data_IF_475823443838
#
_entry.id   IF_475823443838
#
_cell.length_a   1.000
_cell.length_b   1.000
_cell.length_c   1.000
_cell.angle_alpha   90.00
_cell.angle_beta   90.00
_cell.angle_gamma   90.00
#
_symmetry.space_group_name_H-M   'P 1'
#
loop_
_entity.id
_entity.type
_entity.pdbx_description
1 polymer ?
#
# COMPACT_ATOMS: atom_id res chain seq x y z
N UNK A 1 13.36 -15.20 -4.85
CA UNK A 1 12.25 -15.66 -2.98
C UNK A 1 11.87 -14.05 -3.02
N UNK A 2 13.09 -12.87 -2.45
CA UNK A 2 12.27 -11.29 -1.82
C UNK A 2 11.86 -10.61 -2.88
N UNK A 3 12.74 -11.08 -4.07
CA UNK A 3 11.68 -10.19 -5.59
C UNK A 3 10.42 -10.85 -5.45
N UNK A 4 9.96 -12.12 -5.79
CA UNK A 4 8.80 -12.32 -5.49
C UNK A 4 7.76 -12.09 -4.91
N UNK A 5 8.46 -11.89 -3.62
CA UNK A 5 7.85 -11.74 -1.71
C UNK A 5 7.15 -9.86 -1.92
N UNK A 6 8.11 -9.25 -2.52
CA UNK A 6 8.07 -7.62 -3.00
C UNK A 6 6.97 -7.43 -3.90
N UNK A 7 6.91 -7.83 -4.78
CA UNK A 7 5.35 -8.14 -5.78
C UNK A 7 4.62 -8.51 -5.19
N UNK A 8 4.16 -10.08 -4.70
CA UNK A 8 3.18 -9.81 -3.72
C UNK A 8 2.88 -8.88 -2.75
N UNK A 9 3.53 -8.61 -2.26
CA UNK A 9 3.03 -7.46 -1.25
C UNK A 9 2.56 -6.10 -1.97
N UNK A 10 3.42 -5.48 -3.16
CA UNK A 10 2.76 -4.45 -3.51
C UNK A 10 1.53 -4.91 -4.51
N UNK A 11 1.02 -6.33 -5.04
CA UNK A 11 -0.13 -6.18 -5.16
C UNK A 11 -1.29 -6.20 -4.21
N UNK A 12 -1.34 -7.01 -3.09
CA UNK A 12 -2.31 -6.59 -2.05
C UNK A 12 -2.57 -5.81 -1.74
N UNK A 13 -1.17 -4.52 -1.86
CA UNK A 13 -1.20 -2.71 -1.70
C UNK A 13 -2.31 -2.46 -2.51
N UNK A 14 -2.03 -2.61 -3.70
CA UNK A 14 -3.06 -2.26 -5.08
C UNK A 14 -4.44 -2.68 -4.93
N UNK A 15 -4.64 -4.08 -4.81
CA UNK A 15 -6.18 -4.74 -3.82
C UNK A 15 -6.60 -3.76 -3.02
N UNK A 16 -6.06 -3.24 -1.57
CA UNK A 16 -6.57 -2.94 -1.07
C UNK A 16 -6.92 -1.38 -1.42
N UNK A 17 -5.96 -0.69 -1.86
CA UNK A 17 -6.63 0.67 -2.69
C UNK A 17 -7.84 0.76 -3.06
N UNK A 18 -7.67 -0.18 -4.24
CA UNK A 18 -8.95 -0.55 -5.08
C UNK A 18 -10.13 -0.68 -4.56
N UNK A 19 -10.24 -2.01 -3.44
CA UNK A 19 -11.92 -1.69 -2.25
C UNK A 19 -11.72 -0.42 -1.18
N UNK A 20 -10.96 0.37 -1.17
CA UNK A 20 -10.80 1.42 -0.59
C UNK A 20 -11.60 2.65 -1.32
N UNK A 21 -10.68 2.88 -2.14
CA UNK A 21 -11.98 3.72 -3.20
C UNK A 21 -12.96 3.10 -3.51
N UNK A 22 -13.58 2.15 -4.16
CA UNK A 22 -14.74 2.09 -3.86
C UNK A 22 -15.72 2.36 -2.96
N UNK A 23 -15.08 1.75 -1.39
CA UNK A 23 -16.06 2.39 -0.33
C UNK A 23 -16.04 3.68 -0.20
N UNK A 24 -15.17 4.45 -0.92
CA UNK A 24 -15.06 5.84 -0.53
C UNK A 24 -16.29 6.54 -1.38
N UNK A 25 -16.51 6.06 -3.13
CA UNK A 25 -17.33 6.46 -3.86
C UNK A 25 -18.68 6.07 -3.44
N UNK A 26 -18.94 4.67 -2.35
CA UNK A 26 -20.29 4.38 -2.06
C UNK A 26 -20.70 5.36 -0.96
N UNK A 27 -19.64 5.86 -0.26
CA UNK A 27 -19.90 6.50 1.09
C UNK A 27 -20.45 8.11 0.63
N UNK A 28 -19.60 8.62 -0.84
CA UNK A 28 -20.09 10.35 -1.08
C UNK A 28 -21.27 10.11 -1.80
N UNK A 29 -21.83 8.94 -2.54
CA UNK A 29 -22.89 8.57 -3.41
C UNK A 29 -23.93 9.02 -1.89
N UNK A 30 -23.80 8.40 -0.94
CA UNK A 30 -24.75 7.86 0.04
C UNK A 30 -24.56 9.51 0.71
N UNK A 31 -24.04 10.39 0.85
CA UNK A 31 -23.48 11.20 1.52
C UNK A 31 -24.60 12.33 1.39
N UNK A 32 -25.22 12.41 0.10
CA UNK A 32 -26.34 13.11 -0.15
C UNK A 32 -27.53 13.20 0.43
N UNK A 33 -27.63 12.00 1.10
CA UNK A 33 -28.79 12.08 2.04
C UNK A 33 -28.10 12.26 3.60
N UNK A 34 -27.06 12.48 4.04
CA UNK A 34 -26.58 12.68 5.38
C UNK A 34 -27.40 13.79 5.98
N UNK A 35 -27.69 14.12 6.59
CA UNK A 35 -27.59 15.54 7.38
C UNK A 35 -27.77 15.51 9.11
N UNK A 36 -27.56 16.94 9.31
CA UNK A 36 -27.77 17.01 11.00
C UNK A 36 -25.79 17.01 11.13
N UNK A 37 -25.74 16.95 12.59
CA UNK A 37 -24.26 16.96 12.57
C UNK A 37 -23.84 15.57 12.88
N UNK A 38 -24.02 14.28 13.20
CA UNK A 38 -23.39 13.43 12.54
C UNK A 38 -23.54 12.90 11.72
N UNK A 39 -23.83 13.22 10.31
CA UNK A 39 -23.36 14.21 8.80
C UNK A 39 -21.89 14.32 8.70
N UNK A 40 -21.94 15.59 9.80
CA UNK A 40 -20.66 16.02 9.63
C UNK A 40 -20.02 15.47 10.05
N UNK A 41 -19.80 14.32 11.37
CA UNK A 41 -19.18 13.57 12.08
C UNK A 41 -18.28 12.23 10.91
N UNK A 42 -19.34 11.84 10.23
CA UNK A 42 -19.68 10.73 9.40
C UNK A 42 -18.38 11.07 8.29
N UNK A 43 -18.52 12.38 7.50
CA UNK A 43 -17.78 12.86 6.74
C UNK A 43 -16.28 12.97 6.97
N UNK A 44 -16.03 13.57 8.09
CA UNK A 44 -14.84 13.89 8.55
C UNK A 44 -14.13 12.53 9.18
N UNK A 45 -14.81 11.21 9.27
CA UNK A 45 -14.57 9.97 9.44
C UNK A 45 -13.83 9.42 8.34
N UNK A 46 -14.85 9.77 6.76
CA UNK A 46 -14.20 9.11 5.76
C UNK A 46 -13.02 9.95 5.59
N UNK A 47 -12.96 11.56 5.33
CA UNK A 47 -11.88 12.01 5.33
C UNK A 47 -10.44 11.65 5.94
N UNK A 48 -10.34 11.31 6.92
CA UNK A 48 -9.29 10.29 8.19
C UNK A 48 -9.32 9.50 7.41
N UNK A 49 -10.01 8.28 7.14
CA UNK A 49 -10.01 6.88 6.73
C UNK A 49 -9.14 6.96 5.36
N UNK A 50 -9.30 8.10 4.18
CA UNK A 50 -9.14 8.68 2.95
C UNK A 50 -7.47 8.60 3.08
N UNK A 51 -6.72 9.44 4.16
CA UNK A 51 -5.78 10.03 4.21
C UNK A 51 -5.24 8.86 5.15
N UNK A 52 -5.55 7.96 5.85
CA UNK A 52 -4.65 7.23 6.76
C UNK A 52 -4.03 6.03 5.61
N UNK A 53 -5.39 5.92 4.49
CA UNK A 53 -4.94 4.59 3.86
C UNK A 53 -3.69 4.88 2.60
N UNK A 54 -4.13 6.88 2.24
CA UNK A 54 -2.26 6.91 1.24
C UNK A 54 -1.50 6.66 2.31
N UNK A 55 -1.39 6.89 3.40
CA UNK A 55 -0.26 6.69 4.53
C UNK A 55 -0.16 5.21 4.07
N UNK A 56 -0.90 4.28 4.18
CA UNK A 56 -0.58 2.32 4.60
C UNK A 56 -0.21 2.41 3.02
N UNK A 57 -0.40 3.12 1.87
CA UNK A 57 -0.26 2.54 0.45
C UNK A 57 1.40 2.90 0.68
N UNK A 58 1.52 3.75 0.68
CA UNK A 58 3.31 4.65 0.60
C UNK A 58 4.03 3.63 1.34
N UNK A 59 3.76 3.33 2.61
CA UNK A 59 4.50 2.17 3.25
C UNK A 59 4.59 1.05 3.16
N UNK A 60 3.51 0.61 1.55
CA UNK A 60 3.58 -1.04 1.67
C UNK A 60 4.33 -0.79 0.15
N UNK A 61 4.31 0.48 -0.26
CA UNK A 61 5.22 0.41 -1.89
C UNK A 61 6.84 0.94 -1.29
N UNK A 62 6.96 1.67 -0.74
CA UNK A 62 8.40 1.68 0.10
C UNK A 62 9.04 0.13 0.76
N UNK A 63 8.00 -0.76 1.42
CA UNK A 63 8.49 -2.25 1.90
C UNK A 63 8.80 -3.02 0.46
N UNK A 64 8.06 -2.54 -0.32
CA UNK A 64 8.33 -3.48 -1.82
C UNK A 64 9.27 -3.14 -2.31
N UNK A 65 9.72 -1.95 -2.92
CA UNK A 65 10.92 -1.24 -3.22
C UNK A 65 12.50 -1.64 -2.51
N UNK A 66 12.14 -1.83 -0.88
CA UNK A 66 12.81 -2.19 -0.14
C UNK A 66 13.43 -3.97 -0.53
N UNK A 67 11.69 -4.62 -0.53
CA UNK A 67 12.64 -5.94 -0.55
C UNK A 67 13.12 -6.47 -1.80
N UNK A 68 12.63 -5.26 -3.03
CA UNK A 68 13.29 -5.48 -4.69
C UNK A 68 15.02 -5.34 -4.42
N UNK A 69 14.94 -4.23 -3.50
CA UNK A 69 16.66 -3.59 -3.45
C UNK A 69 17.24 -5.03 -2.95
N UNK A 70 17.13 -5.09 -1.52
CA UNK A 70 17.61 -6.31 -0.48
C UNK A 70 17.74 -7.32 -1.85
N UNK A 71 16.96 -7.59 -2.68
CA UNK A 71 17.24 -8.82 -3.24
C UNK A 71 18.11 -8.75 -4.24
N UNK A 72 18.38 -7.46 -5.19
CA UNK A 72 19.49 -6.99 -6.23
C UNK A 72 20.08 -7.35 -5.12
N UNK A 73 20.91 -6.88 -4.07
CA UNK A 73 22.25 -6.50 -3.57
C UNK A 73 22.25 -7.93 -2.62
N UNK A 74 21.29 -8.90 -2.59
CA UNK A 74 22.24 -10.15 -2.16
C UNK A 74 22.52 -10.72 -3.21
N UNK A 75 21.98 -10.87 -4.53
CA UNK A 75 22.44 -11.54 -5.83
C UNK A 75 24.06 -11.16 -5.77
N UNK A 76 24.23 -9.60 -5.88
CA UNK A 76 25.22 -8.95 -6.37
C UNK A 76 26.68 -9.65 -4.94
N UNK A 77 25.97 -9.81 -4.01
CA UNK A 77 26.85 -10.08 -3.33
C UNK A 77 27.50 -11.56 -3.28
N UNK A 78 26.52 -12.67 -3.58
CA UNK A 78 26.50 -14.11 -3.85
C UNK A 78 27.83 -14.04 -5.38
N UNK A 79 27.25 -13.68 -6.09
CA UNK A 79 28.53 -13.35 -7.28
C UNK A 79 29.65 -12.87 -7.27
N UNK A 80 29.94 -11.88 -6.34
CA UNK A 80 31.11 -11.44 -5.50
C UNK A 80 31.52 -12.54 -5.00
N UNK A 81 30.91 -12.61 -4.06
CA UNK A 81 31.79 -14.11 -3.20
C UNK A 81 32.23 -15.00 -4.22
N UNK A 82 31.08 -15.93 -4.50
CA UNK A 82 31.68 -16.87 -5.34
C UNK A 82 32.90 -16.79 -6.18
N UNK A 83 33.38 -15.50 -6.96
CA UNK A 83 34.19 -15.53 -7.69
C UNK A 83 35.72 -14.82 -7.06
N UNK A 84 35.86 -15.24 -5.39
CA UNK A 84 36.73 -15.29 -4.66
C UNK A 84 36.98 -16.07 -4.26
N UNK A 85 36.18 -17.09 -4.65
CA UNK A 85 35.94 -18.49 -3.87
C UNK A 85 36.77 -19.65 -4.96
N UNK A 86 37.00 -18.85 -6.11
CA UNK A 86 37.80 -19.42 -7.27
C UNK A 86 38.87 -19.16 -7.37
#
# INVERSE_FOLDING_TARGET
MLSHVGVEVANHGRTLLALQRSCHEDADGAQLGWVGSSAVELGGLLDHWAGASVGHLNRIEEHAAGMHTAAVGSVELERRNASRLR
#
